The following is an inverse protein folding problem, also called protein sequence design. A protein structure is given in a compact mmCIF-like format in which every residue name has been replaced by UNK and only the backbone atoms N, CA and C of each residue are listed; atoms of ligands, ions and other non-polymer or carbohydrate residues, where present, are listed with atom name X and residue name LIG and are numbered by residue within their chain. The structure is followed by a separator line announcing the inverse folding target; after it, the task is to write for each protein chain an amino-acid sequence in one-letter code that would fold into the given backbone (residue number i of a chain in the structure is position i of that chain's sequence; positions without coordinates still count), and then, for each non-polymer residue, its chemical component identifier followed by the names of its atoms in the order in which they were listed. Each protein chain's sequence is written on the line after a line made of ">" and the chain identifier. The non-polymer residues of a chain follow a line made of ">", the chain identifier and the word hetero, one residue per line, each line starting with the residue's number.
data_IF_421472399914
#
_entry.id   IF_421472399914
#
_cell.length_a   1.000
_cell.length_b   1.000
_cell.length_c   1.000
_cell.angle_alpha   90.00
_cell.angle_beta   90.00
_cell.angle_gamma   90.00
#
_symmetry.space_group_name_H-M   'P 1'
#
loop_
_entity.id
_entity.type
_entity.pdbx_description
1 polymer ?
#
# COMPACT_ATOMS: atom_id res chain seq x y z
N UNK A 1 62.14 -27.33 -8.27
CA UNK A 1 61.06 -27.66 -8.95
C UNK A 1 60.02 -26.32 -9.11
N UNK A 2 60.34 -25.14 -9.75
CA UNK A 2 60.12 -25.13 -11.19
C UNK A 2 58.95 -23.90 -11.54
N UNK A 3 59.36 -22.81 -11.46
CA UNK A 3 58.23 -21.72 -12.09
C UNK A 3 57.07 -22.00 -12.75
N UNK A 4 56.16 -21.27 -12.61
CA UNK A 4 55.81 -20.17 -13.86
C UNK A 4 54.34 -19.65 -13.69
N UNK A 5 54.20 -18.18 -13.80
CA UNK A 5 53.24 -17.39 -14.14
C UNK A 5 52.69 -17.39 -15.40
N UNK A 6 51.76 -16.99 -15.97
CA UNK A 6 51.60 -16.11 -17.49
C UNK A 6 50.19 -16.02 -17.14
N UNK A 7 49.81 -14.65 -17.54
CA UNK A 7 50.26 -13.87 -17.89
C UNK A 7 49.98 -13.63 -19.43
N UNK A 8 49.08 -12.86 -19.71
CA UNK A 8 48.98 -12.32 -21.34
C UNK A 8 48.20 -13.59 -22.21
N UNK A 9 46.63 -13.30 -22.88
CA UNK A 9 45.66 -12.99 -23.93
C UNK A 9 44.57 -12.00 -23.92
N UNK A 10 45.71 -10.25 -24.29
CA UNK A 10 43.97 -9.12 -24.36
C UNK A 10 44.54 -9.81 -26.17
N UNK A 11 43.49 -10.72 -26.95
CA UNK A 11 43.28 -10.08 -28.34
C UNK A 11 41.90 -9.74 -28.77
N UNK A 12 41.83 -8.76 -29.25
CA UNK A 12 40.34 -8.73 -29.98
C UNK A 12 38.99 -8.20 -29.83
N UNK A 13 38.82 -7.20 -29.28
CA UNK A 13 38.42 -5.72 -30.24
C UNK A 13 38.62 -5.89 -31.24
N UNK A 14 37.82 -6.18 -32.31
CA UNK A 14 37.30 -5.88 -33.92
C UNK A 14 36.00 -6.48 -34.38
N UNK A 15 34.64 -5.85 -34.00
CA UNK A 15 33.83 -6.79 -34.86
C UNK A 15 33.07 -5.10 -34.94
N UNK A 16 33.69 -4.61 -35.44
CA UNK A 16 32.90 -3.26 -36.45
C UNK A 16 32.37 -3.39 -37.06
N UNK A 17 31.20 -2.75 -36.98
CA UNK A 17 30.10 -2.35 -38.16
C UNK A 17 30.03 -3.67 -39.14
N UNK A 18 28.14 -3.71 -39.21
CA UNK A 18 27.96 -3.06 -40.15
C UNK A 18 26.35 -4.10 -39.78
N UNK A 19 25.18 -2.90 -40.01
CA UNK A 19 24.34 -2.86 -40.61
C UNK A 19 22.96 -2.44 -39.83
N UNK A 20 22.02 -1.41 -40.58
CA UNK A 20 21.93 -0.89 -41.59
C UNK A 20 21.44 0.55 -40.79
N UNK A 21 22.16 1.94 -41.40
CA UNK A 21 20.90 3.14 -41.52
C UNK A 21 19.67 2.91 -42.23
N UNK A 22 18.81 3.19 -41.51
CA UNK A 22 17.51 3.45 -42.11
C UNK A 22 16.94 5.12 -41.83
N UNK A 23 17.87 5.61 -42.52
CA UNK A 23 17.18 7.42 -42.48
C UNK A 23 16.00 7.04 -43.61
N UNK A 24 14.76 7.83 -42.48
CA UNK A 24 13.40 8.17 -43.71
C UNK A 24 13.65 9.56 -42.90
N UNK A 25 13.88 10.18 -43.72
CA UNK A 25 13.05 11.68 -43.28
C UNK A 25 11.60 11.81 -44.20
N UNK A 26 11.64 12.86 -43.41
CA UNK A 26 10.58 13.91 -43.52
C UNK A 26 9.09 13.21 -43.92
N UNK A 27 7.92 13.43 -42.42
CA UNK A 27 6.50 13.57 -42.77
C UNK A 27 6.51 15.14 -41.93
N UNK A 28 6.72 16.06 -42.47
CA UNK A 28 5.78 17.47 -42.25
C UNK A 28 4.54 17.23 -41.22
N UNK A 29 4.24 16.93 -40.41
CA UNK A 29 3.12 16.57 -39.37
C UNK A 29 2.58 18.38 -38.42
N UNK A 30 1.81 18.62 -38.92
CA UNK A 30 0.96 19.59 -38.34
C UNK A 30 1.08 19.76 -37.11
N UNK A 31 1.62 20.94 -36.31
CA UNK A 31 1.68 20.99 -35.07
C UNK A 31 0.29 20.86 -34.67
N UNK A 32 -0.17 19.65 -33.85
CA UNK A 32 -1.35 19.57 -33.04
C UNK A 32 -0.46 19.61 -31.48
N UNK A 33 -0.85 21.12 -30.88
CA UNK A 33 -0.61 21.60 -29.41
C UNK A 33 -0.79 20.16 -28.59
N UNK A 34 0.09 19.51 -27.98
CA UNK A 34 -0.42 18.56 -27.60
C UNK A 34 -0.48 19.62 -25.46
N UNK A 35 -2.31 19.61 -26.34
CA UNK A 35 -3.08 20.15 -24.89
C UNK A 35 -2.71 19.10 -23.83
N UNK A 36 -1.76 19.25 -22.85
CA UNK A 36 -1.11 18.42 -21.88
C UNK A 36 -2.29 18.74 -20.84
N UNK A 37 -2.64 17.79 -21.05
CA UNK A 37 -4.34 17.41 -19.74
C UNK A 37 -3.01 17.82 -19.00
N UNK A 38 -3.90 18.27 -17.62
CA UNK A 38 -3.64 18.72 -16.30
C UNK A 38 -3.65 16.95 -15.91
N UNK A 39 -2.52 16.67 -15.35
CA UNK A 39 -3.00 15.69 -14.35
C UNK A 39 -3.58 15.95 -13.41
N UNK A 40 -5.07 15.62 -13.10
CA UNK A 40 -5.48 16.23 -11.85
C UNK A 40 -4.29 16.35 -10.07
N UNK A 41 -4.26 17.28 -9.81
CA UNK A 41 -3.51 16.97 -8.69
C UNK A 41 -4.15 16.83 -7.51
N UNK A 42 -3.98 15.79 -6.96
CA UNK A 42 -4.91 15.50 -5.73
C UNK A 42 -4.52 16.59 -5.33
N UNK A 43 -5.45 17.49 -4.97
CA UNK A 43 -5.79 18.67 -3.91
C UNK A 43 -5.85 17.96 -2.55
N UNK A 44 -4.47 18.50 -1.67
CA UNK A 44 -4.35 18.35 -0.50
C UNK A 44 -5.06 18.00 0.37
N UNK A 45 -5.95 16.86 0.56
CA UNK A 45 -7.22 16.88 1.68
C UNK A 45 -6.39 17.01 3.07
N UNK A 46 -6.84 18.19 3.40
CA UNK A 46 -6.31 18.59 4.84
C UNK A 46 -7.26 17.06 5.69
N UNK A 47 -6.71 16.73 6.69
CA UNK A 47 -7.76 16.01 7.57
C UNK A 47 -9.10 16.30 8.02
N UNK A 48 -10.08 15.48 7.39
CA UNK A 48 -11.74 15.72 7.82
C UNK A 48 -11.67 15.98 9.11
N UNK A 49 -11.14 17.28 9.84
CA UNK A 49 -11.21 17.69 11.22
C UNK A 49 -12.84 17.35 12.01
N UNK A 50 -13.81 17.62 10.53
CA UNK A 50 -15.17 18.05 11.02
C UNK A 50 -15.78 16.29 11.20
N UNK A 51 -14.89 15.22 10.70
CA UNK A 51 -15.60 13.73 10.92
C UNK A 51 -15.20 13.27 12.16
N UNK A 52 -16.37 12.39 12.75
CA UNK A 52 -16.66 12.13 13.98
C UNK A 52 -15.54 10.95 14.67
N UNK A 53 -15.94 9.78 13.22
CA UNK A 53 -14.70 8.87 13.57
C UNK A 53 -13.65 9.57 13.73
N UNK A 54 -12.88 10.36 12.58
CA UNK A 54 -11.49 10.50 12.85
C UNK A 54 -10.57 10.74 14.31
N UNK A 55 -11.33 11.33 14.77
CA UNK A 55 -11.28 11.49 16.75
C UNK A 55 -10.70 10.05 17.58
N UNK A 56 -12.11 9.12 16.84
CA UNK A 56 -11.79 7.55 18.07
C UNK A 56 -11.05 7.29 17.49
N UNK A 57 -10.91 6.75 15.82
CA UNK A 57 -10.11 5.89 15.48
C UNK A 57 -9.06 5.83 15.45
N UNK A 58 -8.15 7.64 15.25
CA UNK A 58 -7.11 7.97 15.52
C UNK A 58 -6.29 7.35 16.81
N UNK A 59 -6.74 8.03 17.74
CA UNK A 59 -6.57 7.57 19.23
C UNK A 59 -6.37 6.08 19.15
N UNK A 60 -7.06 5.24 19.05
CA UNK A 60 -6.88 3.62 18.33
C UNK A 60 -5.63 3.40 18.06
N UNK A 61 -5.56 3.81 16.61
CA UNK A 61 -4.31 3.68 16.03
C UNK A 61 -3.00 4.03 16.55
N UNK A 62 -3.44 5.30 16.95
CA UNK A 62 -1.99 6.26 17.86
C UNK A 62 -1.27 5.76 18.99
N UNK A 63 -2.25 4.97 20.24
CA UNK A 63 -2.06 3.84 20.74
C UNK A 63 -1.62 2.88 20.73
N UNK A 64 -1.79 2.31 19.56
CA UNK A 64 -1.27 0.84 18.99
C UNK A 64 -0.08 1.02 18.69
N UNK A 65 0.59 2.06 17.87
CA UNK A 65 1.66 2.67 17.65
C UNK A 65 2.72 3.15 18.38
N UNK A 66 2.30 3.94 19.34
CA UNK A 66 2.90 4.60 20.50
C UNK A 66 4.19 3.56 20.95
N UNK A 67 5.10 4.13 20.94
CA UNK A 67 6.41 4.03 21.27
C UNK A 67 7.51 3.43 20.39
N UNK A 68 6.66 3.55 19.16
CA UNK A 68 7.32 3.04 17.89
C UNK A 68 8.18 3.69 16.90
N UNK A 69 8.88 3.30 16.35
CA UNK A 69 9.20 4.15 15.00
C UNK A 69 8.52 4.36 13.95
N UNK A 70 6.93 3.86 13.77
CA UNK A 70 5.88 4.11 13.28
C UNK A 70 5.52 5.77 13.30
N UNK A 71 5.16 6.20 14.53
CA UNK A 71 4.28 7.23 14.32
C UNK A 71 3.13 7.55 13.73
N UNK A 72 2.18 8.84 14.23
CA UNK A 72 0.78 9.45 13.06
C UNK A 72 1.56 9.87 11.82
N UNK A 73 0.78 9.21 10.87
CA UNK A 73 1.59 9.24 9.60
C UNK A 73 1.11 10.49 9.02
N UNK A 74 0.13 11.31 9.11
CA UNK A 74 -0.56 12.60 9.16
C UNK A 74 0.48 13.84 9.56
N UNK A 75 1.95 13.38 10.55
CA UNK A 75 2.61 14.27 11.48
C UNK A 75 4.23 14.26 10.68
N UNK A 76 3.93 13.07 9.53
CA UNK A 76 5.56 12.73 9.12
C UNK A 76 5.54 13.33 8.22
N UNK A 77 6.76 14.09 8.08
CA UNK A 77 7.08 14.56 6.51
C UNK A 77 7.79 13.39 5.57
N UNK A 78 7.39 13.14 4.33
CA UNK A 78 7.83 12.61 3.44
C UNK A 78 8.96 13.33 2.58
N UNK A 79 9.95 12.23 1.83
CA UNK A 79 10.94 13.10 1.07
C UNK A 79 10.27 13.23 -0.21
N UNK A 80 10.82 13.87 -1.06
CA UNK A 80 10.26 13.49 -2.59
C UNK A 80 9.98 12.20 -3.45
N UNK A 81 9.10 11.71 -3.66
CA UNK A 81 9.47 10.29 -3.88
C UNK A 81 9.14 9.24 -2.92
N UNK A 82 8.94 9.58 -1.96
CA UNK A 82 8.21 8.83 -0.64
C UNK A 82 6.99 8.84 -0.92
N UNK A 83 6.18 7.41 -0.24
CA UNK A 83 5.04 7.40 -0.17
C UNK A 83 4.89 6.07 1.20
N UNK A 84 3.89 6.57 1.72
CA UNK A 84 3.88 5.80 3.08
C UNK A 84 1.91 5.20 2.95
N UNK A 85 1.43 3.89 2.98
CA UNK A 85 0.51 3.71 3.03
C UNK A 85 -0.21 2.70 4.02
N UNK A 86 -1.17 3.13 4.82
CA UNK A 86 -1.39 1.90 5.97
C UNK A 86 -2.97 1.88 6.39
N UNK A 87 -2.87 0.29 5.90
CA UNK A 87 -4.67 -0.13 6.20
C UNK A 87 -4.53 -0.36 7.86
N UNK A 88 -5.75 -0.43 8.35
CA UNK A 88 -6.01 -0.28 9.84
C UNK A 88 -7.31 -0.63 9.81
N UNK A 89 -7.24 -2.14 10.16
CA UNK A 89 -8.83 -3.44 10.13
C UNK A 89 -8.93 -3.44 11.83
N UNK A 90 -10.51 -3.34 11.96
CA UNK A 90 -10.64 -3.76 13.65
C UNK A 90 -11.33 -2.86 13.89
N UNK A 91 -11.17 -2.17 15.34
CA UNK A 91 -12.39 -1.12 15.91
C UNK A 91 -13.03 -1.87 16.80
N UNK A 92 -13.12 -1.05 17.84
CA UNK A 92 -14.29 -1.41 18.85
C UNK A 92 -14.04 -3.06 19.19
N UNK A 93 -15.07 -3.31 19.25
CA UNK A 93 -15.57 -5.27 19.43
C UNK A 93 -14.02 -5.89 18.52
N UNK A 94 -13.63 -5.49 17.73
CA UNK A 94 -12.75 -6.49 17.21
C UNK A 94 -10.88 -6.07 17.25
N UNK A 95 -10.44 -6.94 17.51
CA UNK A 95 -8.94 -6.56 18.12
C UNK A 95 -8.34 -5.51 16.33
N UNK A 96 -8.31 -4.24 16.63
CA UNK A 96 -6.75 -3.35 15.69
C UNK A 96 -5.72 -3.99 15.57
N UNK A 97 -5.53 -4.40 13.88
CA UNK A 97 -4.41 -4.71 13.44
C UNK A 97 -4.00 -4.32 12.10
N UNK A 98 -3.21 -3.95 11.69
CA UNK A 98 -2.95 -3.10 10.40
C UNK A 98 -1.39 -3.78 9.21
N UNK A 99 -1.37 -3.32 8.50
CA UNK A 99 -0.50 -3.51 7.58
C UNK A 99 0.06 -1.76 7.04
N UNK A 100 1.62 -1.43 6.65
CA UNK A 100 2.04 -0.60 6.79
C UNK A 100 2.94 -0.91 5.42
N UNK A 101 2.48 -0.10 4.34
CA UNK A 101 3.55 -0.03 3.18
C UNK A 101 4.28 0.73 3.03
N UNK A 102 5.92 1.05 2.62
CA UNK A 102 6.45 2.62 2.51
C UNK A 102 7.18 2.06 0.93
N UNK A 103 7.52 3.17 0.47
CA UNK A 103 8.48 3.25 -0.75
C UNK A 103 9.36 4.22 -0.51
N UNK A 104 10.82 3.93 -0.10
CA UNK A 104 11.10 4.84 -0.19
C UNK A 104 12.46 4.52 -1.65
N UNK A 105 12.55 5.47 -1.94
CA UNK A 105 13.75 5.68 -3.51
C UNK A 105 13.51 4.26 -4.53
N UNK A 106 11.69 4.50 -4.64
CA UNK A 106 11.52 3.55 -5.93
C UNK A 106 11.57 1.83 -4.60
N UNK A 107 11.52 1.39 -3.67
CA UNK A 107 11.89 0.42 -3.09
C UNK A 107 10.72 0.04 -2.30
N UNK A 108 10.20 -0.64 -2.23
CA UNK A 108 8.99 -0.84 -1.53
C UNK A 108 9.35 -2.09 -0.04
N UNK A 109 8.75 -1.57 0.94
CA UNK A 109 8.51 -2.60 2.08
C UNK A 109 7.17 -2.72 2.91
N UNK A 110 7.70 -3.60 3.81
CA UNK A 110 5.96 -3.80 4.40
C UNK A 110 6.55 -3.96 5.90
N UNK A 111 5.30 -3.82 6.75
CA UNK A 111 5.04 -4.16 8.24
C UNK A 111 3.70 -4.34 8.28
N UNK A 112 4.03 -5.67 9.59
CA UNK A 112 2.20 -5.72 9.78
C UNK A 112 2.28 -5.64 11.48
N UNK A 113 1.36 -5.09 12.07
CA UNK A 113 0.81 -4.70 13.18
C UNK A 113 0.21 -5.51 13.88
N UNK A 114 0.58 -6.71 14.47
CA UNK A 114 -0.52 -7.51 15.39
C UNK A 114 -1.80 -6.94 15.76
N UNK A 115 -2.79 -7.85 16.25
CA UNK A 115 -4.02 -7.99 17.03
C UNK A 115 -3.41 -7.82 18.60
N UNK A 116 -4.06 -7.28 19.00
CA UNK A 116 -3.83 -6.73 20.32
C UNK A 116 -3.80 -8.39 21.35
N UNK A 117 -4.75 -9.18 20.69
CA UNK A 117 -5.08 -10.63 21.97
C UNK A 117 -3.58 -11.25 21.76
N UNK A 118 -3.29 -11.04 20.02
CA UNK A 118 -1.38 -12.03 19.94
C UNK A 118 -0.53 -11.30 21.06
N UNK A 119 -0.35 -10.18 21.30
CA UNK A 119 0.81 -9.58 21.67
C UNK A 119 0.78 -9.24 23.45
N UNK A 120 0.89 -10.77 23.70
CA UNK A 120 1.50 -11.02 25.19
C UNK A 120 2.84 -10.32 24.93
N UNK A 121 3.87 -10.42 23.24
CA UNK A 121 5.18 -9.87 23.21
C UNK A 121 5.57 -8.39 23.26
N UNK A 122 6.50 -8.26 23.29
CA UNK A 122 7.27 -6.78 23.70
C UNK A 122 7.21 -5.92 22.05
N UNK A 123 6.96 -6.81 20.41
CA UNK A 123 6.89 -6.37 19.75
C UNK A 123 5.50 -6.55 18.49
N UNK A 124 4.89 -5.26 19.22
CA UNK A 124 3.73 -5.25 18.11
C UNK A 124 3.59 -5.09 16.57
N UNK A 125 4.96 -5.17 15.92
CA UNK A 125 4.44 -4.91 14.73
C UNK A 125 5.95 -5.98 14.45
N UNK A 126 5.48 -6.62 12.94
CA UNK A 126 6.26 -7.56 12.23
C UNK A 126 6.98 -6.89 10.79
N UNK A 127 7.95 -7.08 10.72
CA UNK A 127 8.48 -6.60 8.60
C UNK A 127 7.69 -7.63 7.98
N UNK A 128 6.95 -7.72 6.98
CA UNK A 128 6.76 -8.40 6.05
C UNK A 128 7.85 -8.66 5.04
N UNK A 129 7.36 -10.13 4.02
CA UNK A 129 8.19 -10.60 3.13
C UNK A 129 7.76 -10.20 1.71
N UNK A 130 8.44 -10.10 0.64
CA UNK A 130 7.91 -9.86 -0.58
C UNK A 130 6.40 -9.80 -0.64
N UNK A 131 5.90 -9.40 -1.09
CA UNK A 131 4.43 -10.23 -1.88
C UNK A 131 4.69 -11.14 -2.56
N UNK A 132 3.86 -12.49 -2.45
CA UNK A 132 4.09 -13.14 -3.25
C UNK A 132 4.16 -13.34 -4.86
N UNK A 133 3.06 -12.36 -5.26
CA UNK A 133 2.96 -11.52 -6.85
C UNK A 133 4.15 -10.41 -7.46
N UNK A 134 5.34 -10.04 -6.36
CA UNK A 134 6.09 -9.59 -6.18
C UNK A 134 5.05 -7.32 -6.34
N UNK A 135 5.70 -6.62 -5.91
CA UNK A 135 5.58 -5.12 -5.57
C UNK A 135 4.44 -4.38 -6.66
N UNK A 136 5.45 -4.89 -7.66
CA UNK A 136 4.66 -4.07 -9.31
C UNK A 136 3.09 -4.57 -9.25
N UNK A 137 3.36 -5.97 -9.62
CA UNK A 137 1.62 -6.59 -9.35
C UNK A 137 0.84 -6.60 -8.35
N UNK A 138 1.18 -6.28 -7.15
CA UNK A 138 0.46 -6.48 -5.99
C UNK A 138 0.22 -4.66 -6.14
N UNK A 139 0.66 -3.52 -6.44
CA UNK A 139 0.13 -2.47 -6.31
C UNK A 139 -0.73 -1.98 -7.82
N UNK A 140 -0.45 -2.55 -8.91
CA UNK A 140 -1.08 -2.79 -9.83
C UNK A 140 -3.02 -2.96 -9.77
N UNK A 141 -3.10 -3.79 -8.86
CA UNK A 141 -4.26 -4.60 -8.41
C UNK A 141 -5.07 -3.73 -8.05
N UNK A 142 -3.85 -3.03 -6.45
CA UNK A 142 -5.03 -1.86 -5.68
C UNK A 142 -4.80 -0.63 -6.55
N UNK A 143 -4.40 -0.04 -7.21
CA UNK A 143 -5.19 0.55 -8.59
C UNK A 143 -6.11 0.20 -9.06
N UNK A 144 -6.58 -0.85 -9.95
CA UNK A 144 -7.57 -1.57 -10.54
C UNK A 144 -8.55 -1.46 -9.10
N UNK A 145 -8.46 -1.51 -7.77
CA UNK A 145 -9.62 -1.44 -7.05
C UNK A 145 -9.70 0.29 -6.57
N UNK A 146 -9.18 1.08 -7.38
CA UNK A 146 -9.42 2.78 -7.38
C UNK A 146 -8.93 2.84 -5.65
N UNK A 147 -7.82 2.15 -5.18
CA UNK A 147 -7.03 2.16 -3.82
C UNK A 147 -6.76 4.04 -3.75
N UNK A 148 -6.46 4.97 -4.65
CA UNK A 148 -5.93 6.04 -4.72
C UNK A 148 -7.83 7.43 -4.52
N UNK A 149 -8.82 6.50 -5.12
CA UNK A 149 -9.67 7.54 -5.44
C UNK A 149 -10.59 7.13 -4.75
N UNK A 150 -10.87 6.11 -4.28
CA UNK A 150 -12.12 5.55 -3.16
C UNK A 150 -12.18 6.81 -2.01
N UNK A 151 -13.73 7.38 -2.35
CA UNK A 151 -14.51 8.23 -1.04
C UNK A 151 -14.50 7.99 0.28
N UNK A 152 -14.76 8.28 0.62
CA UNK A 152 -15.15 8.33 2.67
C UNK A 152 -16.51 8.23 2.55
N UNK A 153 -16.72 7.00 3.24
CA UNK A 153 -17.98 6.01 3.41
C UNK A 153 -19.02 6.94 3.74
N UNK A 154 -18.74 8.22 4.77
CA UNK A 154 -19.59 8.83 4.94
C UNK A 154 -20.26 10.12 3.49
N UNK A 155 -19.05 10.47 3.05
CA UNK A 155 -19.79 11.03 1.68
C UNK A 155 -20.40 10.62 0.41
N UNK A 156 -20.41 9.18 0.59
CA UNK A 156 -21.24 8.58 -0.21
C UNK A 156 -22.75 7.86 0.16
N UNK A 157 -22.76 7.93 1.50
CA UNK A 157 -23.83 7.41 2.55
C UNK A 157 -23.80 6.11 2.65
N UNK A 158 -22.57 5.08 2.53
CA UNK A 158 -22.51 3.85 2.57
C UNK A 158 -21.62 3.83 4.31
N UNK A 159 -22.60 4.25 5.16
CA UNK A 159 -21.80 4.02 6.58
C UNK A 159 -22.98 3.16 7.42
N UNK A 160 -22.96 1.88 6.91
CA UNK A 160 -23.43 0.47 7.35
C UNK A 160 -22.42 0.15 8.79
N UNK A 161 -22.14 1.14 9.73
CA UNK A 161 -21.62 0.44 10.93
C UNK A 161 -23.11 0.59 11.74
N UNK A 162 -23.27 -1.13 11.90
CA UNK A 162 -23.96 -1.57 13.20
C UNK A 162 -23.09 -1.68 14.43
N UNK A 163 -23.11 -1.50 15.58
CA UNK A 163 -22.34 -1.49 16.66
C UNK A 163 -21.64 -2.50 16.22
N UNK A 164 -21.64 -3.83 15.71
CA UNK A 164 -20.74 -5.11 15.56
C UNK A 164 -20.21 -4.65 14.27
N UNK A 165 -19.96 -4.28 13.38
CA UNK A 165 -19.72 -4.07 12.07
C UNK A 165 -17.89 -3.92 12.44
N UNK A 166 -17.28 -5.16 11.60
CA UNK A 166 -15.56 -4.95 11.65
C UNK A 166 -15.68 -3.06 10.59
N UNK A 167 -14.57 -2.26 11.33
CA UNK A 167 -14.25 -1.29 10.59
C UNK A 167 -12.60 -1.39 9.39
N UNK A 168 -12.56 -0.54 8.62
CA UNK A 168 -11.01 -0.18 7.88
C UNK A 168 -10.96 1.33 8.08
N UNK A 169 -9.82 2.20 8.26
CA UNK A 169 -9.18 2.97 7.58
C UNK A 169 -8.12 3.05 7.39
N UNK A 170 -8.03 3.90 6.25
CA UNK A 170 -7.00 3.90 5.28
C UNK A 170 -6.56 5.29 4.93
N UNK A 171 -5.42 5.13 5.23
CA UNK A 171 -4.09 6.19 5.23
C UNK A 171 -2.80 6.12 4.03
N UNK A 172 -2.78 7.35 3.62
CA UNK A 172 -2.43 7.70 2.27
C UNK A 172 -1.04 8.49 2.62
N UNK A 173 -0.07 8.69 2.14
CA UNK A 173 0.97 10.23 2.35
C UNK A 173 1.54 10.02 1.44
N UNK A 174 1.98 10.99 1.06
CA UNK A 174 3.33 11.43 0.09
C UNK A 174 3.26 12.80 0.42
N UNK A 175 4.76 13.00 -0.14
CA UNK A 175 5.20 14.36 0.06
C UNK A 175 3.95 15.55 -0.01
N UNK A 176 3.28 15.78 -0.89
CA UNK A 176 2.33 16.48 -1.37
C UNK A 176 1.23 16.53 -0.59
N UNK A 177 0.86 15.65 0.01
CA UNK A 177 -0.84 15.11 0.16
C UNK A 177 -0.61 14.34 1.21
N UNK A 178 -1.94 14.53 2.14
CA UNK A 178 -1.99 13.28 3.35
C UNK A 178 -4.03 13.26 2.47
N UNK A 179 -4.08 11.57 2.35
CA UNK A 179 -5.66 11.43 2.50
C UNK A 179 -5.74 10.28 3.63
N UNK A 180 -6.96 10.41 4.04
CA UNK A 180 -7.57 9.23 5.02
C UNK A 180 -9.15 9.23 4.67
N UNK A 181 -9.73 7.62 4.72
CA UNK A 181 -10.96 8.04 4.39
C UNK A 181 -11.17 5.97 5.65
N UNK A 182 -12.48 6.12 6.00
CA UNK A 182 -12.70 4.88 6.97
C UNK A 182 -14.24 4.39 5.97
N UNK A 183 -14.06 2.79 6.04
CA UNK A 183 -15.67 2.51 6.18
C UNK A 183 -16.06 1.39 7.13
N UNK A 184 -16.93 1.27 7.57
CA UNK A 184 -17.71 0.30 8.49
C UNK A 184 -18.18 -1.26 7.66
N UNK A 185 -18.82 -1.56 8.40
CA UNK A 185 -19.41 -2.99 7.80
C UNK A 185 -18.78 -4.36 7.04
N UNK A 186 -17.61 -4.18 7.09
CA UNK A 186 -16.78 -5.06 6.07
C UNK A 186 -17.17 -6.73 6.67
N UNK A 187 -18.01 -6.87 7.46
CA UNK A 187 -18.44 -8.19 7.00
C UNK A 187 -19.11 -8.51 6.26
N UNK A 188 -20.53 -7.53 5.75
CA UNK A 188 -21.83 -7.48 5.19
C UNK A 188 -21.54 -6.38 4.33
N UNK A 189 -20.40 -6.45 3.29
CA UNK A 189 -20.49 -4.88 2.44
C UNK A 189 -21.36 -4.87 1.34
N UNK A 190 -22.41 -3.89 1.60
CA UNK A 190 -23.74 -3.11 0.63
C UNK A 190 -22.95 -2.27 -0.41
N UNK A 191 -22.18 -1.46 -0.10
CA UNK A 191 -22.30 -0.33 -1.30
C UNK A 191 -20.91 -1.40 -1.93
N UNK A 192 -20.55 -0.75 -3.44
CA UNK A 192 -19.56 -1.40 -4.13
C UNK A 192 -18.10 -1.01 -3.98
N UNK A 193 -18.38 0.31 -2.99
CA UNK A 193 -16.60 1.00 -2.58
C UNK A 193 -16.21 0.24 -1.59
N UNK A 194 -17.33 -0.78 -0.27
CA UNK A 194 -17.03 -1.19 0.71
C UNK A 194 -16.61 -2.71 0.20
N UNK A 195 -17.36 -3.00 -0.92
CA UNK A 195 -16.78 -4.02 -1.36
C UNK A 195 -15.02 -4.00 -1.34
N UNK A 196 -15.14 -2.96 -2.76
CA UNK A 196 -13.50 -2.50 -2.75
C UNK A 196 -12.84 -2.50 -1.87
N UNK A 197 -12.76 -2.27 -0.61
CA UNK A 197 -12.31 -1.88 0.61
C UNK A 197 -11.54 -3.79 1.38
N UNK A 198 -13.05 -4.26 1.07
CA UNK A 198 -12.96 -5.77 1.36
C UNK A 198 -12.06 -6.14 0.69
N UNK A 199 -12.17 -6.19 -0.76
CA UNK A 199 -11.21 -7.12 -1.70
C UNK A 199 -9.44 -6.46 -1.71
N UNK A 200 -8.97 -5.02 -1.39
CA UNK A 200 -7.74 -4.95 -1.35
C UNK A 200 -7.69 -5.50 0.57
N UNK A 201 -8.14 -5.59 1.64
CA UNK A 201 -7.38 -6.24 2.79
C UNK A 201 -7.48 -7.61 2.51
N UNK A 202 -8.41 -8.13 1.60
CA UNK A 202 -8.27 -9.62 1.17
C UNK A 202 -6.45 -10.05 0.37
N UNK A 203 -6.60 -9.37 -0.33
CA UNK A 203 -5.72 -9.01 -1.40
C UNK A 203 -4.01 -8.88 -0.99
N UNK A 204 -4.03 -8.27 0.43
CA UNK A 204 -3.30 -7.72 1.03
C UNK A 204 -2.85 -8.95 1.82
N UNK A 205 -3.87 -9.79 2.58
CA UNK A 205 -3.81 -11.17 3.46
C UNK A 205 -3.27 -11.63 2.66
N UNK A 206 -3.89 -12.40 1.45
CA UNK A 206 -3.29 -13.40 0.92
C UNK A 206 -1.78 -13.21 0.24
N UNK A 207 -1.80 -12.12 -0.22
CA UNK A 207 -0.20 -11.90 -0.43
C UNK A 207 1.32 -11.33 0.34
N UNK A 208 0.38 -11.09 1.41
CA UNK A 208 1.88 -11.53 2.42
C UNK A 208 1.14 -12.34 3.57
N UNK A 209 0.10 -13.48 3.70
CA UNK A 209 0.06 -14.45 4.19
C UNK A 209 0.01 -14.29 5.53
N UNK A 210 -1.10 -13.06 5.96
CA UNK A 210 -1.54 -12.61 6.97
C UNK A 210 -3.18 -12.49 6.91
N UNK A 211 -3.58 -12.19 8.06
CA UNK A 211 -4.87 -11.84 8.19
C UNK A 211 -5.51 -10.81 8.93
N UNK A 212 -5.81 -9.84 7.97
CA UNK A 212 -6.71 -8.77 8.03
C UNK A 212 -8.19 -8.42 8.65
N UNK A 213 -8.94 -9.80 8.39
CA UNK A 213 -10.64 -10.03 8.80
C UNK A 213 -10.45 -11.18 10.24
N UNK A 214 -9.92 -11.85 10.22
CA UNK A 214 -10.16 -13.02 11.31
C UNK A 214 -8.85 -12.74 12.79
N UNK A 215 -8.77 -12.95 13.60
CA UNK A 215 -7.99 -12.91 14.70
C UNK A 215 -7.69 -14.33 14.62
N UNK A 216 -6.65 -14.74 15.40
CA UNK A 216 -6.21 -16.09 15.00
C UNK A 216 -7.26 -17.72 15.19
N UNK A 217 -8.61 -17.47 16.03
CA UNK A 217 -9.66 -18.23 16.08
C UNK A 217 -10.12 -19.32 15.29
N UNK A 218 -10.10 -18.85 13.68
CA UNK A 218 -10.31 -19.17 12.87
C UNK A 218 -10.01 -19.76 11.57
N UNK A 219 -8.28 -19.73 11.86
CA UNK A 219 -7.98 -21.07 10.93
C UNK A 219 -7.67 -22.32 11.92
N UNK A 220 -9.17 -22.75 12.16
CA UNK A 220 -8.76 -24.09 11.87
C UNK A 220 -8.66 -25.15 10.66
N UNK A 221 -7.41 -25.45 11.09
CA UNK A 221 -6.53 -26.66 10.32
C UNK A 221 -7.71 -27.17 9.78
N UNK A 222 -8.06 -27.06 8.53
CA UNK A 222 -9.15 -28.08 7.81
C UNK A 222 -8.27 -29.20 7.59
N UNK A 223 -7.83 -29.84 8.28
CA UNK A 223 -7.32 -31.15 8.20
C UNK A 223 -8.35 -31.78 7.21
N UNK A 224 -7.96 -31.74 5.95
CA UNK A 224 -8.81 -32.14 4.66
C UNK A 224 -8.63 -33.97 4.79
N UNK A 225 -9.07 -34.47 4.15
CA UNK A 225 -9.05 -35.72 4.02
C UNK A 225 -7.66 -36.55 3.38
#
# INVERSE_FOLDING_TARGET
>A
MSYSSCLKFVVLLNVLLMFVSCTQDNASGSGSEIVSIPTPTPEARVLPADKKWVRIFFREIDGRIEGSDIGPLREKKLLPGEKEVRIWVGFDLYPLNGIILRQNEGKWTGSYVLPVKLSSSSKPITALREPKSGWNALWQRLEELDFYTLPDSEDIGATNAGTDAKGAVIEIKTKESYRTYMYGGLRTPEADETKKVVEICRTLSREFGVDLFEGPERVGIRDGP
#
